data_IF_735985610299
#
_entry.id   IF_735985610299
#
_cell.length_a   1.000
_cell.length_b   1.000
_cell.length_c   1.000
_cell.angle_alpha   90.00
_cell.angle_beta   90.00
_cell.angle_gamma   90.00
#
_symmetry.space_group_name_H-M   'P 1'
#
loop_
_entity.id
_entity.type
_entity.pdbx_description
1 polymer ?
#
# COMPACT_ATOMS: atom_id res chain seq x y z
N UNK A 1 -43.70 -32.98 51.03
CA UNK A 1 -43.07 -33.68 50.31
C UNK A 1 -43.14 -32.61 48.84
N UNK A 2 -43.84 -31.45 49.10
CA UNK A 2 -43.84 -30.39 47.31
C UNK A 2 -43.43 -29.29 47.67
N UNK A 3 -42.56 -28.85 48.39
CA UNK A 3 -41.77 -27.37 48.92
C UNK A 3 -40.48 -27.38 48.09
N UNK A 4 -39.68 -28.73 47.98
CA UNK A 4 -38.51 -29.05 47.59
C UNK A 4 -38.02 -28.72 45.99
N UNK A 5 -39.75 -28.89 45.35
CA UNK A 5 -39.16 -29.78 43.95
C UNK A 5 -39.51 -27.81 43.01
N UNK A 6 -40.08 -26.74 43.99
CA UNK A 6 -40.34 -25.67 43.00
C UNK A 6 -38.93 -24.93 42.99
N UNK A 7 -38.05 -24.90 44.20
CA UNK A 7 -36.70 -24.26 44.04
C UNK A 7 -35.98 -24.68 43.11
N UNK A 8 -36.10 -26.16 42.32
CA UNK A 8 -35.07 -26.55 42.21
C UNK A 8 -35.36 -25.81 40.23
N UNK A 9 -36.92 -26.04 39.79
CA UNK A 9 -36.93 -25.14 38.47
C UNK A 9 -36.95 -23.54 38.45
N UNK A 10 -36.09 -22.74 39.38
CA UNK A 10 -35.88 -21.14 39.25
C UNK A 10 -34.48 -21.21 38.88
N UNK A 11 -33.80 -21.93 40.04
CA UNK A 11 -32.11 -22.07 39.37
C UNK A 11 -31.84 -22.63 38.24
N UNK A 12 -32.40 -23.57 37.08
CA UNK A 12 -32.50 -23.81 36.17
C UNK A 12 -32.55 -22.36 34.70
N UNK A 13 -33.22 -21.99 35.34
CA UNK A 13 -34.27 -20.87 34.16
C UNK A 13 -32.89 -19.53 34.56
N UNK A 14 -31.90 -19.07 35.52
CA UNK A 14 -31.58 -18.15 35.16
C UNK A 14 -30.10 -18.25 35.02
N UNK A 15 -29.59 -19.80 35.37
CA UNK A 15 -28.69 -20.15 34.25
C UNK A 15 -28.64 -20.02 32.60
N UNK A 16 -29.94 -19.58 32.12
CA UNK A 16 -30.08 -20.01 30.52
C UNK A 16 -29.75 -18.39 30.47
N UNK A 17 -29.74 -17.47 31.16
CA UNK A 17 -29.45 -15.77 31.24
C UNK A 17 -28.69 -15.39 31.28
N UNK A 18 -27.31 -16.25 31.37
CA UNK A 18 -26.07 -15.38 31.54
C UNK A 18 -24.96 -16.21 30.46
N UNK A 19 -25.50 -16.73 29.73
CA UNK A 19 -24.72 -16.83 28.58
C UNK A 19 -24.81 -16.31 27.04
N UNK A 20 -25.34 -14.71 27.42
CA UNK A 20 -25.32 -13.55 25.78
C UNK A 20 -24.31 -12.72 26.30
N UNK A 21 -23.45 -12.78 26.79
CA UNK A 21 -22.15 -11.65 27.05
C UNK A 21 -20.81 -12.28 26.45
N UNK A 22 -20.95 -11.68 25.42
CA UNK A 22 -19.33 -11.73 24.46
C UNK A 22 -19.46 -12.42 22.91
N UNK A 23 -20.26 -12.67 22.33
CA UNK A 23 -20.25 -12.40 21.00
C UNK A 23 -20.22 -11.04 20.69
N UNK A 24 -19.22 -10.51 20.39
CA UNK A 24 -18.65 -9.26 19.60
C UNK A 24 -18.98 -9.91 18.67
N UNK A 25 -20.23 -8.63 17.94
CA UNK A 25 -20.71 -8.84 16.85
C UNK A 25 -19.84 -8.48 15.77
N UNK A 26 -18.63 -8.91 15.60
CA UNK A 26 -18.23 -8.57 13.84
C UNK A 26 -18.37 -8.43 13.31
N UNK A 27 -18.89 -7.09 12.68
CA UNK A 27 -19.65 -7.30 11.80
C UNK A 27 -18.90 -7.23 10.68
N UNK A 28 -19.48 -8.13 9.65
CA UNK A 28 -18.64 -8.56 8.36
C UNK A 28 -18.29 -7.29 7.79
N UNK A 29 -17.14 -6.82 7.54
CA UNK A 29 -16.47 -5.78 6.82
C UNK A 29 -17.33 -6.05 5.72
N UNK A 30 -18.46 -4.97 5.22
CA UNK A 30 -19.19 -4.58 4.16
C UNK A 30 -17.58 -4.57 2.88
N UNK A 31 -17.25 -5.93 2.47
CA UNK A 31 -16.56 -5.71 0.91
C UNK A 31 -17.25 -5.40 -0.05
N UNK A 32 -17.74 -4.05 -0.10
CA UNK A 32 -18.44 -3.28 -0.94
C UNK A 32 -18.24 -4.57 -2.27
N UNK A 33 -19.51 -4.88 -3.06
CA UNK A 33 -19.06 -5.61 -4.30
C UNK A 33 -18.61 -5.16 -5.45
N UNK A 34 -17.61 -4.59 -5.36
CA UNK A 34 -16.73 -3.90 -6.49
C UNK A 34 -15.47 -4.90 -7.03
N UNK A 35 -14.92 -5.03 -8.37
CA UNK A 35 -13.59 -5.18 -8.57
C UNK A 35 -12.81 -4.72 -8.87
N UNK A 36 -12.95 -3.03 -8.22
CA UNK A 36 -11.76 -1.85 -8.19
C UNK A 36 -10.94 -1.58 -7.07
N UNK A 37 -10.37 -0.84 -7.39
CA UNK A 37 -9.22 -0.32 -6.06
C UNK A 37 -9.07 0.92 -7.00
N UNK A 38 -8.40 1.55 -5.65
CA UNK A 38 -7.89 2.97 -5.82
C UNK A 38 -6.59 3.01 -5.59
N UNK A 39 -5.82 3.53 -6.33
CA UNK A 39 -4.23 4.37 -6.22
C UNK A 39 -3.60 5.14 -6.16
N UNK A 40 -3.03 6.06 -5.49
CA UNK A 40 -2.21 6.80 -5.47
C UNK A 40 -1.86 7.42 -6.48
N UNK A 41 -1.04 6.85 -6.94
CA UNK A 41 -0.08 7.02 -8.56
C UNK A 41 0.37 6.22 -9.43
N UNK A 42 0.42 6.54 -10.47
CA UNK A 42 1.15 5.06 -11.43
C UNK A 42 1.86 4.29 -11.36
N UNK A 43 2.87 4.39 -10.41
CA UNK A 43 3.89 3.18 -10.47
C UNK A 43 2.60 1.94 -9.40
N UNK A 44 1.82 2.06 -8.24
CA UNK A 44 1.11 1.39 -7.49
C UNK A 44 0.39 0.77 -8.92
N UNK A 45 -0.87 1.63 -9.86
CA UNK A 45 -1.44 1.51 -10.37
C UNK A 45 -0.89 0.39 -11.41
N UNK A 46 0.72 0.23 -12.11
CA UNK A 46 1.00 -0.60 -13.04
C UNK A 46 1.34 -1.94 -12.20
N UNK A 47 1.35 -1.97 -11.10
CA UNK A 47 1.99 -3.02 -10.29
C UNK A 47 0.48 -3.68 -10.28
N UNK A 48 -0.42 -3.09 -9.81
CA UNK A 48 -1.71 -3.85 -9.85
C UNK A 48 -2.29 -4.48 -11.42
N UNK A 49 -2.07 -3.87 -12.22
CA UNK A 49 -2.61 -4.39 -13.55
C UNK A 49 -1.53 -5.30 -14.12
N UNK A 50 -0.59 -5.51 -13.55
CA UNK A 50 0.75 -6.65 -13.77
C UNK A 50 0.38 -7.89 -13.16
N UNK A 51 -0.22 -7.27 -11.78
CA UNK A 51 -0.57 -8.81 -11.40
C UNK A 51 -1.93 -9.26 -11.62
N UNK A 52 -2.77 -8.16 -12.04
CA UNK A 52 -4.05 -8.86 -12.23
C UNK A 52 -4.72 -8.92 -13.73
N UNK A 53 -3.76 -8.96 -15.00
CA UNK A 53 -3.56 -8.63 -16.36
C UNK A 53 -4.89 -7.57 -16.39
N UNK A 54 -5.38 -6.42 -15.91
CA UNK A 54 -6.33 -5.46 -15.73
C UNK A 54 -7.74 -6.30 -15.25
N UNK A 55 -8.06 -7.59 -14.97
CA UNK A 55 -9.22 -7.90 -14.33
C UNK A 55 -9.42 -7.38 -12.82
N UNK A 56 -8.73 -6.54 -12.43
CA UNK A 56 -9.35 -5.79 -11.17
C UNK A 56 -9.17 -4.23 -11.91
N UNK A 57 -10.40 -3.24 -12.01
CA UNK A 57 -10.66 -1.83 -12.44
C UNK A 57 -9.53 -1.18 -11.47
N UNK A 58 -8.92 -0.14 -11.95
CA UNK A 58 -7.91 0.70 -11.12
C UNK A 58 -8.19 1.67 -11.34
N UNK A 59 -8.80 3.02 -10.49
CA UNK A 59 -8.70 3.79 -10.28
C UNK A 59 -7.26 5.21 -9.75
N UNK A 60 -6.98 5.52 -10.23
CA UNK A 60 -5.58 6.31 -10.36
C UNK A 60 -5.99 7.45 -10.21
N UNK A 61 -5.54 8.25 -9.02
CA UNK A 61 -5.87 9.26 -8.16
C UNK A 61 -5.28 10.61 -8.66
N UNK A 62 -4.40 10.03 -8.80
CA UNK A 62 -2.89 11.50 -9.44
C UNK A 62 -3.12 11.24 -11.30
N UNK A 63 -3.17 12.13 -11.89
CA UNK A 63 -2.76 11.92 -13.36
C UNK A 63 -1.88 11.92 -13.72
N UNK A 64 -1.58 11.19 -15.20
CA UNK A 64 -0.14 10.69 -15.37
C UNK A 64 0.34 12.15 -16.01
N UNK A 65 1.30 13.04 -15.61
CA UNK A 65 1.89 13.99 -15.88
C UNK A 65 1.70 15.37 -14.87
N UNK A 66 0.81 14.72 -13.66
CA UNK A 66 0.78 15.87 -12.37
C UNK A 66 2.33 15.37 -11.06
N UNK A 67 2.48 16.53 -10.75
CA UNK A 67 3.74 17.09 -9.61
C UNK A 67 3.16 16.14 -8.90
N UNK A 68 4.21 15.28 -8.08
CA UNK A 68 3.87 14.63 -7.14
C UNK A 68 3.63 15.18 -5.91
N UNK A 69 4.95 16.27 -5.74
CA UNK A 69 4.76 16.62 -3.93
C UNK A 69 4.01 17.85 -3.73
N UNK A 70 3.70 18.48 -4.62
CA UNK A 70 2.92 19.38 -4.34
C UNK A 70 1.28 19.25 -4.78
N UNK A 71 1.11 18.38 -5.13
CA UNK A 71 -0.23 17.90 -5.17
C UNK A 71 -1.39 17.67 -3.98
N UNK A 72 -2.79 18.44 -4.56
CA UNK A 72 -3.61 18.16 -3.05
C UNK A 72 -4.83 17.22 -4.02
N UNK A 73 -5.67 16.78 -3.02
CA UNK A 73 -6.92 15.92 -3.43
C UNK A 73 -7.81 16.87 -3.40
N UNK A 74 -8.94 17.02 -4.93
CA UNK A 74 -10.05 18.06 -4.74
C UNK A 74 -11.49 17.25 -3.99
N UNK A 75 -12.46 17.54 -3.82
CA UNK A 75 -13.80 17.20 -3.12
C UNK A 75 -14.47 15.80 -4.77
N UNK A 76 -14.10 16.28 -5.70
CA UNK A 76 -14.60 15.26 -7.18
C UNK A 76 -13.67 13.97 -6.77
N UNK A 77 -12.19 14.21 -6.43
CA UNK A 77 -11.08 12.94 -5.86
C UNK A 77 -11.96 11.98 -5.29
N UNK A 78 -12.38 12.52 -3.95
CA UNK A 78 -13.39 11.97 -2.90
C UNK A 78 -14.43 11.02 -3.70
N UNK A 79 -15.44 12.04 -4.52
CA UNK A 79 -16.42 11.12 -4.69
C UNK A 79 -16.13 10.22 -5.52
N UNK A 80 -15.23 10.08 -6.82
CA UNK A 80 -14.58 8.84 -7.85
C UNK A 80 -13.81 8.04 -6.94
N UNK A 81 -13.23 8.01 -5.78
CA UNK A 81 -12.95 6.77 -5.04
C UNK A 81 -13.70 5.93 -3.96
N UNK A 82 -14.95 6.69 -3.73
CA UNK A 82 -16.03 5.93 -3.11
C UNK A 82 -16.56 4.40 -3.46
N UNK A 83 -16.30 4.27 -5.31
CA UNK A 83 -16.24 2.80 -5.88
C UNK A 83 -15.40 1.94 -5.82
N UNK A 84 -14.19 2.42 -5.15
CA UNK A 84 -13.30 1.08 -4.43
C UNK A 84 -13.66 0.30 -3.32
N UNK A 85 -13.06 -0.62 -3.45
CA UNK A 85 -12.79 -1.57 -2.51
C UNK A 85 -11.81 -1.04 -1.13
N UNK A 86 -10.93 -0.63 -1.91
CA UNK A 86 -9.93 -0.45 -0.81
C UNK A 86 -9.27 0.67 -1.66
N UNK A 87 -7.88 1.51 -0.80
CA UNK A 87 -6.88 2.42 -1.73
C UNK A 87 -5.55 2.00 -1.51
N UNK A 88 -4.63 2.04 -2.11
CA UNK A 88 -2.92 1.71 -2.04
C UNK A 88 -2.40 3.30 -2.12
N UNK A 89 -1.39 3.56 -0.97
CA UNK A 89 -0.70 4.63 -0.91
C UNK A 89 0.88 4.12 -0.31
N UNK A 90 1.92 4.98 -0.47
CA UNK A 90 3.03 4.94 -0.06
C UNK A 90 3.58 5.27 0.64
N UNK A 91 3.38 6.33 1.30
CA UNK A 91 4.70 6.71 2.55
C UNK A 91 4.14 8.92 3.11
N UNK A 92 4.21 8.74 4.17
CA UNK A 92 4.08 10.14 4.61
C UNK A 92 4.96 11.06 3.86
N UNK A 93 4.98 12.09 3.75
CA UNK A 93 5.27 13.47 2.97
C UNK A 93 5.07 13.11 1.43
N UNK A 94 4.66 12.06 1.14
CA UNK A 94 4.02 12.43 -0.64
C UNK A 94 3.14 12.08 -0.85
N UNK A 95 1.92 11.39 -0.61
CA UNK A 95 0.90 10.19 -0.93
C UNK A 95 -0.16 9.82 -0.05
N UNK A 96 0.41 9.91 1.67
CA UNK A 96 -0.52 10.04 3.24
C UNK A 96 -1.73 10.90 2.91
N UNK A 97 -2.22 11.13 1.80
CA UNK A 97 -3.58 11.95 1.74
C UNK A 97 -4.46 10.72 1.42
N UNK A 98 -4.25 9.75 0.59
CA UNK A 98 -4.43 8.98 0.24
C UNK A 98 -5.47 8.20 1.14
N UNK A 99 -4.74 8.13 2.67
CA UNK A 99 -5.06 7.56 3.54
C UNK A 99 -5.75 8.08 4.36
N UNK A 100 -5.75 9.79 4.39
CA UNK A 100 -7.32 10.15 5.28
C UNK A 100 -8.41 10.29 3.96
N UNK A 101 -8.31 10.07 3.00
CA UNK A 101 -9.51 9.81 1.63
C UNK A 101 -10.13 8.65 2.14
N UNK A 102 -8.94 7.66 1.99
CA UNK A 102 -9.78 6.17 2.69
C UNK A 102 -10.65 6.40 3.81
N UNK A 103 -9.84 6.65 5.17
CA UNK A 103 -10.80 7.15 6.33
C UNK A 103 -12.05 8.01 6.31
N UNK A 104 -12.08 8.63 5.47
CA UNK A 104 -13.19 9.67 5.51
C UNK A 104 -14.42 9.05 4.76
N UNK A 105 -14.02 8.61 3.56
CA UNK A 105 -15.13 7.52 3.01
C UNK A 105 -15.05 5.67 3.13
N UNK A 106 -14.71 5.37 4.23
CA UNK A 106 -14.62 4.43 4.93
C UNK A 106 -14.54 2.94 4.48
N UNK A 107 -13.35 2.98 3.90
CA UNK A 107 -12.87 2.25 3.04
C UNK A 107 -11.34 1.70 3.54
N UNK A 108 -11.06 0.70 3.19
CA UNK A 108 -9.54 0.09 3.61
C UNK A 108 -8.19 1.26 2.92
N UNK A 109 -7.06 1.32 3.73
CA UNK A 109 -5.62 1.69 2.74
C UNK A 109 -4.91 0.77 3.36
N UNK A 110 -3.74 0.93 2.42
CA UNK A 110 -3.13 -0.19 2.27
C UNK A 110 -1.66 0.67 1.99
N UNK A 111 -1.04 0.41 2.77
CA UNK A 111 0.64 1.31 2.59
C UNK A 111 1.36 0.46 2.26
N UNK A 112 1.85 0.34 0.65
CA UNK A 112 2.19 -0.55 -0.28
C UNK A 112 4.17 -0.65 0.37
N UNK A 113 4.38 -0.34 0.41
CA UNK A 113 5.85 0.36 1.10
C UNK A 113 6.35 -0.42 2.81
N UNK A 114 5.50 -1.14 3.01
CA UNK A 114 5.81 -2.25 4.37
C UNK A 114 7.06 -2.68 4.12
N UNK A 115 7.80 -2.46 5.16
CA UNK A 115 9.24 -3.06 5.20
C UNK A 115 10.11 -2.31 4.71
N UNK A 116 10.34 -1.37 3.76
CA UNK A 116 11.04 -0.54 2.35
C UNK A 116 11.96 0.34 4.03
N UNK A 117 13.19 0.08 3.90
CA UNK A 117 13.96 1.27 4.97
C UNK A 117 14.03 2.57 3.97
N UNK A 118 13.43 3.06 4.27
CA UNK A 118 13.81 4.49 3.69
C UNK A 118 15.57 5.39 4.03
N UNK A 119 16.06 5.98 2.96
CA UNK A 119 16.76 7.05 3.36
C UNK A 119 16.27 8.21 3.80
N UNK A 120 17.21 8.99 4.71
CA UNK A 120 16.98 10.40 5.35
C UNK A 120 16.82 11.25 4.36
N UNK A 121 15.56 12.39 4.21
CA UNK A 121 15.89 13.59 3.46
C UNK A 121 16.72 14.09 4.20
N UNK A 122 17.48 14.87 2.86
CA UNK A 122 18.42 15.86 3.39
C UNK A 122 17.38 17.14 3.69
N UNK A 123 18.04 17.66 4.68
CA UNK A 123 17.88 18.80 5.30
C UNK A 123 18.58 19.75 4.30
N UNK A 124 18.10 21.04 3.47
CA UNK A 124 18.28 21.89 2.66
C UNK A 124 17.51 22.80 3.23
N UNK A 125 18.19 24.26 3.21
CA UNK A 125 17.22 25.66 4.65
C UNK A 125 16.38 25.38 3.84
N UNK A 126 14.86 25.17 4.74
CA UNK A 126 13.69 25.51 4.83
C UNK A 126 13.35 25.24 6.35
N UNK A 127 12.85 26.30 7.22
CA UNK A 127 12.25 26.44 8.41
C UNK A 127 11.25 25.48 8.49
N UNK A 128 11.28 23.90 8.89
CA UNK A 128 9.89 23.22 9.75
C UNK A 128 10.48 21.80 10.23
N UNK A 129 10.25 21.71 11.30
CA UNK A 129 10.53 20.48 12.13
C UNK A 129 9.54 19.04 11.69
N UNK A 130 10.16 18.53 10.10
CA UNK A 130 9.49 17.45 10.28
C UNK A 130 10.99 16.32 10.14
N UNK A 131 11.11 15.11 10.29
CA UNK A 131 12.16 14.53 10.36
C UNK A 131 11.64 13.80 8.98
N UNK A 132 11.97 14.19 7.69
CA UNK A 132 10.86 13.42 6.09
C UNK A 132 12.18 12.64 5.81
N UNK A 133 11.41 11.59 4.89
CA UNK A 133 12.08 10.85 4.65
C UNK A 133 12.08 11.09 2.97
N UNK A 134 13.03 10.34 1.89
CA UNK A 134 13.08 10.56 0.60
C UNK A 134 12.43 9.90 -0.03
N UNK A 135 11.63 10.30 -0.65
CA UNK A 135 9.83 9.46 -0.88
C UNK A 135 10.30 8.88 -2.48
N UNK A 136 11.82 8.87 -3.29
CA UNK A 136 11.82 8.49 -4.30
C UNK A 136 12.52 6.81 -4.16
N UNK A 137 11.96 6.03 -3.38
CA UNK A 137 12.11 4.57 -3.24
C UNK A 137 12.62 4.05 -4.57
N UNK A 138 11.35 4.26 -5.15
CA UNK A 138 11.01 3.62 -6.64
C UNK A 138 12.22 3.51 -7.22
N UNK A 139 13.31 4.40 -7.29
CA UNK A 139 14.31 4.31 -7.98
C UNK A 139 15.49 2.86 -7.61
N UNK A 140 15.29 1.97 -6.88
CA UNK A 140 15.79 0.96 -6.48
C UNK A 140 14.67 -0.30 -6.95
N UNK A 141 15.17 -0.99 -7.90
CA UNK A 141 14.36 -2.27 -8.59
C UNK A 141 13.85 -2.96 -7.23
N UNK A 142 14.79 -3.08 -6.15
CA UNK A 142 14.53 -4.14 -4.90
C UNK A 142 13.76 -3.47 -4.15
N UNK A 143 13.20 -2.19 -4.06
CA UNK A 143 12.11 -1.28 -3.43
C UNK A 143 10.70 -1.89 -3.98
N UNK A 144 10.70 -1.83 -5.50
CA UNK A 144 9.99 -1.90 -6.23
C UNK A 144 9.37 -3.28 -6.16
N UNK A 145 9.89 -4.44 -5.98
CA UNK A 145 10.09 -5.81 -5.70
C UNK A 145 9.08 -5.91 -4.24
N UNK A 146 9.91 -5.24 -3.49
CA UNK A 146 8.72 -5.16 -2.23
C UNK A 146 7.89 -4.69 -2.24
N UNK A 147 7.43 -3.71 -3.13
CA UNK A 147 6.20 -3.08 -2.94
C UNK A 147 5.06 -4.11 -3.66
N UNK A 148 6.06 -5.18 -4.58
CA UNK A 148 5.38 -6.24 -6.02
C UNK A 148 4.52 -7.39 -4.52
N UNK A 149 5.43 -7.59 -3.52
CA UNK A 149 4.79 -8.23 -2.55
C UNK A 149 4.08 -7.97 -1.80
N UNK A 150 3.75 -6.92 -1.15
CA UNK A 150 3.11 -6.28 -0.36
C UNK A 150 1.64 -5.95 -1.47
N UNK A 151 1.38 -5.56 -2.49
CA UNK A 151 0.69 -5.21 -3.35
C UNK A 151 -0.25 -6.48 -3.12
N UNK A 152 0.47 -7.73 -4.09
CA UNK A 152 -0.09 -8.85 -4.18
C UNK A 152 -0.86 -9.80 -2.77
N UNK A 153 -0.09 -9.22 -1.92
CA UNK A 153 -0.97 -10.37 -0.22
C UNK A 153 -2.12 -9.16 -0.53
N UNK A 154 -1.90 -8.19 -0.31
CA UNK A 154 -3.14 -7.26 -0.01
C UNK A 154 -4.41 -7.33 -1.02
N UNK A 155 -4.45 -7.75 -2.68
CA UNK A 155 -4.85 -7.96 -3.15
C UNK A 155 -5.25 -9.50 -2.93
N UNK A 156 -4.48 -10.33 -3.07
CA UNK A 156 -5.06 -11.58 -2.18
C UNK A 156 -5.92 -11.40 -1.00
N UNK A 157 -5.62 -10.48 -0.36
CA UNK A 157 -6.69 -10.40 0.84
C UNK A 157 -8.03 -9.60 0.00
N UNK A 158 -7.85 -9.39 -0.61
CA UNK A 158 -9.16 -8.42 -1.24
C UNK A 158 -9.66 -9.29 -2.37
N UNK A 159 -9.26 -10.30 -2.93
CA UNK A 159 -9.99 -10.55 -4.38
C UNK A 159 -9.40 -12.78 -4.22
N UNK A 160 -9.86 -12.75 -2.73
CA UNK A 160 -9.34 -14.23 -3.17
C UNK A 160 -9.18 -15.63 -3.97
N UNK A 161 -10.13 -15.07 -4.93
CA UNK A 161 -11.02 -15.78 -6.06
C UNK A 161 -9.68 -16.03 -7.19
N UNK A 162 -9.13 -14.70 -7.03
CA UNK A 162 -7.78 -14.38 -7.75
C UNK A 162 -6.30 -14.67 -7.39
N UNK A 163 -6.24 -15.73 -5.83
CA UNK A 163 -4.95 -15.98 -5.74
C UNK A 163 -4.08 -16.25 -6.57
N UNK A 164 -4.65 -17.64 -7.56
CA UNK A 164 -3.51 -18.09 -8.23
C UNK A 164 -2.90 -16.98 -9.57
N UNK A 165 -3.88 -16.63 -9.99
CA UNK A 165 -3.59 -15.53 -11.06
C UNK A 165 -2.67 -14.48 -10.15
N UNK A 166 -2.72 -13.86 -9.34
CA UNK A 166 -1.94 -12.95 -8.66
C UNK A 166 -0.44 -13.65 -8.41
N UNK A 167 -0.37 -14.19 -7.70
CA UNK A 167 0.72 -15.53 -7.51
C UNK A 167 1.74 -15.81 -8.58
N UNK A 168 0.98 -16.53 -9.93
CA UNK A 168 1.53 -16.44 -10.44
C UNK A 168 2.02 -15.28 -11.29
N UNK A 169 1.42 -14.07 -11.92
CA UNK A 169 1.94 -13.20 -12.13
C UNK A 169 2.95 -12.09 -11.36
N UNK A 170 3.15 -12.44 -10.14
CA UNK A 170 4.17 -12.47 -9.10
C UNK A 170 5.35 -12.71 -9.36
N UNK A 171 5.50 -13.97 -9.49
CA UNK A 171 6.41 -14.35 -9.67
C UNK A 171 6.90 -14.51 -10.92
N UNK A 172 6.43 -14.04 -12.23
CA UNK A 172 7.06 -13.22 -12.88
C UNK A 172 7.57 -11.92 -12.99
N UNK A 173 6.93 -10.86 -12.37
CA UNK A 173 7.21 -9.45 -12.51
C UNK A 173 8.48 -9.79 -11.26
N UNK A 174 7.93 -10.09 -10.32
CA UNK A 174 9.51 -10.20 -9.44
C UNK A 174 10.82 -10.48 -10.47
N UNK A 175 11.07 -11.64 -11.03
CA UNK A 175 11.82 -11.92 -11.99
C UNK A 175 11.75 -11.12 -12.89
N UNK A 176 10.97 -10.54 -13.79
CA UNK A 176 11.66 -9.30 -14.44
C UNK A 176 11.82 -7.95 -13.60
N UNK A 177 11.98 -7.56 -12.54
CA UNK A 177 12.70 -6.68 -11.47
C UNK A 177 13.98 -7.16 -10.75
N UNK A 178 14.37 -8.40 -10.86
CA UNK A 178 15.57 -9.04 -10.69
C UNK A 178 16.95 -9.05 -11.65
N UNK A 179 16.13 -9.31 -12.96
CA UNK A 179 16.43 -8.96 -14.60
C UNK A 179 17.44 -7.40 -14.47
N UNK A 180 16.12 -6.62 -14.35
CA UNK A 180 16.17 -5.12 -14.50
C UNK A 180 17.77 -4.89 -13.23
N UNK A 181 17.60 -5.56 -12.09
CA UNK A 181 18.50 -5.06 -10.90
C UNK A 181 19.84 -5.73 -11.37
N UNK A 182 19.47 -6.56 -12.50
CA UNK A 182 20.98 -7.58 -13.01
C UNK A 182 21.45 -6.68 -13.88
N UNK A 183 20.60 -5.82 -14.99
CA UNK A 183 21.43 -4.99 -16.19
C UNK A 183 21.33 -3.96 -15.16
N UNK A 184 21.07 -2.81 -14.12
CA UNK A 184 21.56 -1.65 -13.73
C UNK A 184 22.75 -2.54 -13.06
N UNK A 185 23.20 -3.56 -12.47
CA UNK A 185 24.44 -3.73 -11.74
C UNK A 185 24.92 -3.71 -12.88
N UNK A 186 25.35 -4.33 -13.76
CA UNK A 186 25.87 -4.88 -15.09
C UNK A 186 26.57 -3.44 -15.29
N UNK A 187 25.45 -2.79 -15.97
CA UNK A 187 25.91 -1.27 -16.65
C UNK A 187 26.45 -0.36 -15.75
N UNK A 188 26.22 -0.03 -14.51
CA UNK A 188 26.67 0.91 -13.52
C UNK A 188 27.56 0.39 -12.95
N UNK A 189 28.24 -0.78 -13.10
CA UNK A 189 29.47 -1.01 -12.46
C UNK A 189 31.12 -0.68 -12.80
N UNK A 190 30.84 0.19 -13.95
CA UNK A 190 32.55 1.06 -14.63
C UNK A 190 32.25 2.15 -14.02
N UNK A 191 31.63 2.58 -13.35
CA UNK A 191 30.98 3.59 -13.24
C UNK A 191 30.78 3.95 -11.24
N UNK A 192 31.50 3.22 -10.46
CA UNK A 192 31.22 3.03 -9.52
C UNK A 192 31.95 4.29 -8.82
N UNK A 193 31.74 5.30 -7.83
CA UNK A 193 32.43 6.13 -7.26
C UNK A 193 32.16 7.45 -8.10
N UNK A 194 31.73 7.50 -8.65
CA UNK A 194 31.59 8.36 -9.83
C UNK A 194 30.48 9.25 -9.78
N UNK A 195 29.69 10.86 -9.71
CA UNK A 195 28.92 11.38 -9.50
C UNK A 195 28.34 11.34 -11.18
N UNK A 196 26.74 11.48 -10.36
CA UNK A 196 25.49 11.59 -11.22
C UNK A 196 25.15 12.82 -10.77
N UNK A 197 24.98 14.03 -11.90
CA UNK A 197 24.70 15.56 -11.34
C UNK A 197 23.02 15.39 -11.89
N UNK A 198 22.15 15.74 -11.59
CA UNK A 198 20.52 15.57 -11.81
C UNK A 198 20.30 17.20 -11.79
N UNK A 199 19.23 17.32 -11.97
CA UNK A 199 18.09 18.58 -11.43
C UNK A 199 17.67 18.51 -10.09
N UNK A 200 16.97 17.15 -9.74
CA UNK A 200 16.05 17.23 -9.06
C UNK A 200 16.38 15.90 -8.02
N UNK A 201 16.88 15.86 -6.52
CA UNK A 201 16.94 15.37 -5.90
C UNK A 201 16.58 13.87 -6.13
N UNK A 202 16.55 12.91 -6.77
CA UNK A 202 15.45 11.55 -6.72
C UNK A 202 15.93 10.95 -7.19
N UNK A 203 17.60 10.56 -6.94
CA UNK A 203 18.02 9.31 -7.70
C UNK A 203 19.16 9.16 -6.51
N UNK A 204 18.61 8.97 -5.16
CA UNK A 204 19.53 8.81 -3.93
C UNK A 204 19.58 7.43 -3.59
N UNK A 205 18.11 6.40 -4.06
CA UNK A 205 18.61 5.00 -4.08
C UNK A 205 18.85 4.42 -5.04
N UNK A 206 18.71 5.00 -6.28
CA UNK A 206 19.93 4.29 -7.26
C UNK A 206 21.10 4.57 -6.90
N UNK A 207 21.61 5.74 -6.91
CA UNK A 207 23.38 5.96 -6.31
C UNK A 207 23.18 5.21 -4.92
N UNK A 208 22.79 4.82 -4.19
CA UNK A 208 23.05 3.67 -2.96
C UNK A 208 22.62 2.63 -3.48
N UNK A 209 21.97 1.89 -4.42
CA UNK A 209 22.25 0.85 -4.76
C UNK A 209 23.03 0.20 -6.03
N UNK A 210 23.54 0.50 -6.56
CA UNK A 210 24.69 0.88 -7.26
C UNK A 210 25.85 1.47 -7.35
N UNK A 211 26.21 2.30 -6.03
CA UNK A 211 27.77 2.97 -5.84
C UNK A 211 28.04 3.86 -6.33
N UNK A 212 26.99 4.82 -6.97
CA UNK A 212 27.17 6.16 -7.26
C UNK A 212 26.95 7.15 -6.79
N UNK A 213 27.66 8.25 -6.50
CA UNK A 213 27.25 9.50 -6.21
C UNK A 213 26.50 10.65 -6.63
N UNK A 214 25.26 11.36 -5.94
CA UNK A 214 23.88 11.79 -6.74
C UNK A 214 23.74 13.15 -5.95
N UNK A 215 24.29 14.19 -7.05
CA UNK A 215 24.43 15.47 -6.67
C UNK A 215 23.27 16.41 -7.56
N UNK A 216 22.69 16.99 -6.59
CA UNK A 216 21.46 17.80 -7.63
C UNK A 216 21.08 18.98 -7.06
#
# INVERSE_FOLDING_TARGET
MQRRIVVLSIVVVIAAALLITGAVLIQPIQTSAGNRVAVTWGLIGEIVHRLTNGKIEIYQILPPSVELHDWEPTPDVMEKTRGAVALFWTVEGLDEWGAKIAQSIGIRAFKVTLGIKFIEAHHEHNHDHHHGVDVHFWQDPKNVAKMTENIASFLVQLFPEKKDLIERNKTNFLRELQMLDEEFSKALSPHKGKVMITQHDAFRYLGKAYGLEVFA
#
